data_IF_168744921815
#
_entry.id   IF_168744921815
#
_cell.length_a   1.000
_cell.length_b   1.000
_cell.length_c   1.000
_cell.angle_alpha   90.00
_cell.angle_beta   90.00
_cell.angle_gamma   90.00
#
_symmetry.space_group_name_H-M   'P 1'
#
loop_
_entity.id
_entity.type
_entity.pdbx_description
1 polymer ?
#
# COMPACT_ATOMS: atom_id res chain seq x y z
N UNK A 1 18.31 -29.39 21.28
CA UNK A 1 17.52 -28.65 21.99
C UNK A 1 16.81 -27.24 20.97
N UNK A 2 15.67 -26.82 21.21
CA UNK A 2 15.20 -26.20 20.23
C UNK A 2 14.67 -25.27 21.03
N UNK A 3 14.65 -24.27 20.39
CA UNK A 3 14.16 -22.59 21.28
C UNK A 3 12.86 -22.34 20.57
N UNK A 4 12.12 -22.43 21.64
CA UNK A 4 10.97 -22.04 21.45
C UNK A 4 10.35 -20.77 21.33
N UNK A 5 10.18 -20.42 20.01
CA UNK A 5 9.95 -18.70 19.91
C UNK A 5 8.18 -18.17 19.76
N UNK A 6 8.19 -17.31 21.14
CA UNK A 6 6.83 -16.69 20.95
C UNK A 6 6.02 -16.25 19.93
N UNK A 7 5.27 -16.75 19.00
CA UNK A 7 4.81 -16.30 17.62
C UNK A 7 3.64 -15.29 18.26
N UNK A 8 3.01 -15.16 19.59
CA UNK A 8 2.25 -14.10 19.70
C UNK A 8 3.22 -12.74 20.28
N UNK A 9 4.34 -12.65 21.24
CA UNK A 9 4.88 -11.64 21.02
C UNK A 9 5.47 -10.93 19.19
N UNK A 10 5.64 -11.86 18.77
CA UNK A 10 6.31 -11.67 17.46
C UNK A 10 4.77 -10.92 16.81
N UNK A 11 3.99 -11.54 16.63
CA UNK A 11 2.96 -11.17 15.84
C UNK A 11 2.48 -9.54 16.26
N UNK A 12 2.25 -9.52 17.53
CA UNK A 12 1.44 -8.33 18.09
C UNK A 12 2.96 -6.83 18.14
N UNK A 13 4.10 -7.27 18.00
CA UNK A 13 5.11 -6.49 17.78
C UNK A 13 5.13 -6.41 16.02
N UNK A 14 4.57 -6.97 14.92
CA UNK A 14 4.83 -6.84 13.59
C UNK A 14 2.82 -5.90 13.60
N UNK A 15 2.19 -5.99 14.18
CA UNK A 15 0.91 -4.99 14.38
C UNK A 15 0.84 -3.88 14.56
N UNK A 16 2.03 -3.69 15.97
CA UNK A 16 2.19 -2.20 16.49
C UNK A 16 3.41 -1.67 15.20
N UNK A 17 3.86 -2.08 14.88
CA UNK A 17 5.27 -1.41 13.38
C UNK A 17 4.37 -1.29 11.78
N UNK A 18 3.50 -2.09 11.77
CA UNK A 18 2.20 -1.76 10.96
C UNK A 18 1.42 -0.07 11.35
N UNK A 19 0.84 -0.64 12.44
CA UNK A 19 0.13 0.79 12.77
C UNK A 19 1.10 1.48 13.18
N UNK A 20 2.43 2.01 13.40
CA UNK A 20 2.67 3.00 13.22
C UNK A 20 3.38 3.30 12.10
N UNK A 21 3.61 2.75 10.70
CA UNK A 21 4.00 3.03 9.49
C UNK A 21 2.72 3.67 9.34
N UNK A 22 1.51 3.41 8.74
CA UNK A 22 0.36 3.63 8.38
C UNK A 22 0.23 5.23 9.73
N UNK A 23 0.27 5.32 10.64
CA UNK A 23 0.39 6.29 11.47
C UNK A 23 0.93 7.80 10.88
N UNK A 24 2.41 7.39 10.30
CA UNK A 24 3.45 8.22 9.67
C UNK A 24 2.69 8.92 8.66
N UNK A 25 2.87 7.61 7.80
CA UNK A 25 1.69 8.07 6.48
C UNK A 25 0.56 9.15 6.59
N UNK A 26 0.07 8.38 7.35
CA UNK A 26 -1.51 9.02 7.32
C UNK A 26 -0.83 11.09 7.94
N UNK A 27 -0.25 10.79 8.64
CA UNK A 27 0.00 12.20 8.92
C UNK A 27 1.08 12.78 7.78
N UNK A 28 1.70 12.19 7.00
CA UNK A 28 2.64 13.12 5.85
C UNK A 28 1.12 13.19 4.92
N UNK A 29 0.44 12.43 5.13
CA UNK A 29 -0.95 12.85 3.98
C UNK A 29 -1.87 13.71 4.72
N UNK A 30 -2.25 14.25 6.36
CA UNK A 30 -2.93 15.22 6.76
C UNK A 30 -2.04 16.78 6.20
N UNK A 31 -2.81 17.35 6.40
CA UNK A 31 -1.93 18.62 5.79
C UNK A 31 -2.13 18.97 4.22
N UNK A 32 -2.59 18.15 3.59
CA UNK A 32 -2.47 17.95 2.18
C UNK A 32 -3.72 18.53 1.68
N UNK A 33 -3.68 20.17 0.82
CA UNK A 33 -4.52 20.86 0.13
C UNK A 33 -6.16 20.15 -0.48
N UNK A 34 -7.23 20.15 -0.98
CA UNK A 34 -7.85 19.09 -1.91
C UNK A 34 -7.42 19.57 -3.59
N UNK A 35 -6.44 20.38 -3.62
CA UNK A 35 -5.90 20.46 -5.13
C UNK A 35 -4.99 19.29 -5.62
N UNK A 36 -4.17 19.41 -4.34
CA UNK A 36 -2.54 18.28 -4.31
C UNK A 36 -3.56 17.35 -4.23
N UNK A 37 -4.71 16.37 -3.12
CA UNK A 37 -5.19 15.11 -3.59
C UNK A 37 -6.16 14.95 -4.75
N UNK A 38 -6.69 16.16 -5.37
CA UNK A 38 -7.13 16.31 -6.96
C UNK A 38 -5.86 15.71 -7.82
N UNK A 39 -4.97 16.62 -7.84
CA UNK A 39 -3.56 16.72 -8.92
C UNK A 39 -3.22 15.11 -8.73
N UNK A 40 -2.82 14.42 -7.52
CA UNK A 40 -2.51 12.79 -7.29
C UNK A 40 -3.55 12.46 -7.75
N UNK A 41 -4.86 12.12 -6.99
CA UNK A 41 -5.78 11.18 -8.17
C UNK A 41 -5.78 11.17 -9.85
N UNK A 42 -5.67 12.51 -10.37
CA UNK A 42 -5.69 12.41 -11.94
C UNK A 42 -4.34 12.11 -12.10
N UNK A 43 -3.35 12.22 -11.78
CA UNK A 43 -2.26 11.12 -12.05
C UNK A 43 -1.90 9.96 -11.84
N UNK A 44 -2.80 9.39 -11.03
CA UNK A 44 -3.33 8.07 -10.59
C UNK A 44 -3.81 7.00 -11.51
N UNK A 45 -5.08 8.07 -11.92
CA UNK A 45 -6.02 7.75 -12.77
C UNK A 45 -5.73 7.53 -14.50
N UNK A 46 -4.58 9.00 -14.70
CA UNK A 46 -3.72 8.47 -15.93
C UNK A 46 -2.62 7.60 -15.67
N UNK A 47 -2.02 6.90 -15.07
CA UNK A 47 -0.91 6.17 -14.68
C UNK A 47 -1.96 4.97 -15.27
N UNK A 48 -3.20 4.17 -14.29
CA UNK A 48 -3.79 3.40 -14.42
C UNK A 48 -4.23 3.30 -16.09
N UNK A 49 -5.06 3.95 -16.66
CA UNK A 49 -5.20 3.89 -17.71
C UNK A 49 -3.83 3.55 -18.91
N UNK A 50 -3.03 4.19 -18.75
CA UNK A 50 -1.37 4.27 -19.33
C UNK A 50 -1.23 2.65 -19.22
N UNK A 51 -0.97 1.94 -18.41
CA UNK A 51 -0.60 0.61 -18.07
C UNK A 51 -2.06 -0.59 -18.43
N UNK A 52 -3.18 0.21 -18.48
CA UNK A 52 -4.44 -1.00 -19.08
C UNK A 52 -4.13 -0.91 -20.32
N UNK A 53 -3.79 0.40 -20.81
CA UNK A 53 -3.76 0.60 -22.68
C UNK A 53 -2.56 -0.35 -23.23
N UNK A 54 -1.65 -0.61 -22.64
CA UNK A 54 -0.39 -1.25 -22.65
C UNK A 54 -0.82 -2.61 -22.09
N UNK A 55 -1.94 -2.99 -21.48
CA UNK A 55 -1.53 -4.57 -21.19
C UNK A 55 -2.23 -5.47 -22.38
N UNK A 56 -1.97 -6.69 -22.39
CA UNK A 56 -2.33 -7.82 -23.04
C UNK A 56 -2.80 -8.32 -22.33
N UNK A 57 -3.50 -9.11 -23.62
CA UNK A 57 -5.03 -9.91 -22.87
C UNK A 57 -4.54 -11.32 -22.21
N UNK A 58 -3.09 -11.82 -22.33
CA UNK A 58 -2.70 -12.87 -21.83
C UNK A 58 -2.47 -12.55 -20.02
N UNK A 59 -2.26 -11.42 -19.61
CA UNK A 59 -1.43 -10.75 -18.13
C UNK A 59 -2.58 -10.66 -17.20
N UNK A 60 -3.68 -11.04 -17.46
CA UNK A 60 -4.67 -10.74 -16.37
C UNK A 60 -4.97 -12.31 -16.24
N UNK A 61 -4.87 -13.15 -16.86
CA UNK A 61 -5.06 -14.78 -17.17
C UNK A 61 -4.65 -15.71 -16.04
N UNK A 62 -3.29 -15.34 -15.80
CA UNK A 62 -2.21 -15.65 -14.91
C UNK A 62 -2.27 -15.14 -13.11
N UNK A 63 -3.54 -14.29 -13.14
CA UNK A 63 -3.85 -13.61 -11.81
C UNK A 63 -4.79 -13.92 -11.12
N UNK A 64 -5.67 -14.49 -11.55
CA UNK A 64 -6.64 -15.50 -10.69
C UNK A 64 -6.61 -16.17 -10.50
#
# INVERSE_FOLDING_TARGET
>A
MGDVVNLRGVRKQRKREDETRRADENRARHGRSKAEKQRDRIEAERLRTHVEAHRRDGDDAAQD
#
